data_IF_028772228933
#
_entry.id   IF_028772228933
#
_cell.length_a   1.000
_cell.length_b   1.000
_cell.length_c   1.000
_cell.angle_alpha   90.00
_cell.angle_beta   90.00
_cell.angle_gamma   90.00
#
_symmetry.space_group_name_H-M   'P 1'
#
loop_
_entity.id
_entity.type
_entity.pdbx_description
1 polymer ?
#
# COMPACT_ATOMS: atom_id res chain seq x y z
N UNK A 1 14.74 -0.46 11.50
CA UNK A 1 12.83 0.21 11.20
C UNK A 1 12.13 -0.45 12.29
N UNK A 2 11.95 0.15 13.22
CA UNK A 2 10.69 -0.92 14.15
C UNK A 2 9.50 -0.82 12.97
N UNK A 3 8.51 -1.52 13.44
CA UNK A 3 7.11 -1.38 12.56
C UNK A 3 6.17 -1.11 12.42
N UNK A 4 6.35 0.24 13.19
CA UNK A 4 5.66 1.48 13.01
C UNK A 4 6.54 2.20 11.83
N UNK A 5 7.75 2.26 11.46
CA UNK A 5 8.64 3.28 10.42
C UNK A 5 8.29 2.47 9.07
N UNK A 6 8.15 1.18 9.19
CA UNK A 6 7.92 0.51 8.24
C UNK A 6 6.58 0.36 7.16
N UNK A 7 5.10 0.52 8.20
CA UNK A 7 3.82 0.91 8.18
C UNK A 7 3.74 2.18 7.58
N UNK A 8 4.56 3.42 8.09
CA UNK A 8 4.12 4.72 7.48
C UNK A 8 5.15 4.88 6.29
N UNK A 9 5.77 4.18 6.58
CA UNK A 9 6.70 3.99 4.84
C UNK A 9 5.58 3.79 3.80
N UNK A 10 5.35 2.70 3.88
CA UNK A 10 4.50 1.94 2.93
C UNK A 10 3.01 2.86 2.69
N UNK A 11 2.32 3.19 4.07
CA UNK A 11 1.06 3.79 3.41
C UNK A 11 1.55 5.29 2.69
N UNK A 12 2.28 5.54 3.41
CA UNK A 12 3.35 7.45 2.37
C UNK A 12 3.18 6.73 0.84
N UNK A 13 3.94 5.69 0.74
CA UNK A 13 4.18 5.40 -1.09
C UNK A 13 3.06 4.87 -1.46
N UNK A 14 1.97 4.07 -0.79
CA UNK A 14 0.40 3.62 -1.88
C UNK A 14 -0.21 4.97 -1.76
N UNK A 15 -0.58 5.90 -1.12
CA UNK A 15 -0.67 7.69 -1.14
C UNK A 15 -0.22 8.11 -2.20
N UNK A 16 0.52 8.35 -2.49
CA UNK A 16 1.86 8.82 -3.39
C UNK A 16 1.02 8.23 -5.29
N UNK A 17 1.91 6.86 -4.54
CA UNK A 17 1.10 5.88 -5.73
C UNK A 17 -0.45 6.29 -6.76
N UNK A 18 -1.37 6.28 -5.35
CA UNK A 18 -2.85 6.34 -5.74
C UNK A 18 -3.14 8.04 -6.58
N UNK A 19 -2.29 8.82 -6.45
CA UNK A 19 -2.83 10.13 -6.24
C UNK A 19 -2.02 10.64 -7.70
N UNK A 20 -0.50 9.54 -8.01
CA UNK A 20 -0.05 9.72 -9.17
C UNK A 20 -1.20 9.16 -10.37
N UNK A 21 -1.81 7.75 -10.02
CA UNK A 21 -2.22 7.29 -10.77
C UNK A 21 -4.06 7.90 -11.46
N UNK A 22 -4.37 8.83 -10.38
CA UNK A 22 -5.47 9.82 -10.55
C UNK A 22 -5.47 10.81 -11.52
N UNK A 23 -4.16 11.20 -11.31
CA UNK A 23 -3.39 12.63 -12.10
C UNK A 23 -3.09 11.91 -13.82
N UNK A 24 -2.46 10.50 -14.01
CA UNK A 24 -2.51 9.96 -15.08
C UNK A 24 -3.73 8.94 -15.71
N UNK A 25 -5.34 9.00 -14.74
CA UNK A 25 -6.36 8.57 -15.65
C UNK A 25 -6.61 7.28 -15.45
N UNK A 26 -5.37 6.44 -13.88
CA UNK A 26 -5.46 4.84 -13.65
C UNK A 26 -5.70 4.44 -12.91
N UNK A 27 -6.60 5.74 -12.13
CA UNK A 27 -7.16 5.40 -11.03
C UNK A 27 -7.94 3.65 -10.92
N UNK A 28 -7.42 3.01 -9.79
CA UNK A 28 -7.94 1.51 -9.16
C UNK A 28 -9.11 2.04 -8.75
N UNK A 29 -9.69 3.07 -8.30
CA UNK A 29 -10.19 3.55 -7.80
C UNK A 29 -10.63 2.94 -6.16
N UNK A 30 -11.54 4.07 -5.16
CA UNK A 30 -11.07 4.61 -4.12
C UNK A 30 -10.66 3.07 -2.87
N UNK A 31 -12.07 2.06 -3.47
CA UNK A 31 -12.18 0.36 -2.72
C UNK A 31 -11.12 0.07 -3.07
N UNK A 32 -10.38 -0.25 -3.72
CA UNK A 32 -9.54 -0.98 -4.06
C UNK A 32 -7.83 -0.35 -3.39
N UNK A 33 -8.01 0.89 -3.21
CA UNK A 33 -7.23 1.63 -2.40
C UNK A 33 -7.00 1.35 -1.22
N UNK A 34 -8.61 1.84 -0.51
CA UNK A 34 -9.00 1.21 0.52
C UNK A 34 -8.30 -0.59 1.06
N UNK A 35 -8.86 -0.94 0.53
CA UNK A 35 -8.38 -2.25 0.72
C UNK A 35 -6.53 -2.42 0.76
N UNK A 36 -6.29 -2.53 -0.35
CA UNK A 36 -4.50 -2.24 -0.16
C UNK A 36 -3.75 -1.32 1.46
N UNK A 37 -4.40 -0.72 1.63
CA UNK A 37 -4.69 0.30 3.25
C UNK A 37 -4.12 -0.61 4.01
N UNK A 38 -5.85 -1.19 4.13
CA UNK A 38 -5.98 -1.91 5.42
C UNK A 38 -4.39 -2.95 5.47
N UNK A 39 -4.72 -3.95 3.90
CA UNK A 39 -3.10 -4.47 3.88
C UNK A 39 -2.05 -4.11 4.17
N UNK A 40 -1.42 -3.02 3.91
CA UNK A 40 -0.27 -2.09 5.00
C UNK A 40 -0.82 -1.87 5.87
N UNK A 41 -1.23 -1.37 6.26
CA UNK A 41 -1.40 -1.71 8.06
C UNK A 41 -0.64 -2.99 8.61
N UNK A 42 -0.72 -3.91 8.36
CA UNK A 42 -0.03 -5.24 8.85
C UNK A 42 1.29 -5.21 9.50
N UNK A 43 1.43 -5.38 10.81
CA UNK A 43 3.02 -5.80 11.45
C UNK A 43 3.73 -6.96 10.83
N UNK A 44 4.24 -6.80 9.83
CA UNK A 44 4.73 -7.86 8.88
C UNK A 44 5.78 -6.95 8.23
N UNK A 45 6.94 -7.52 8.01
CA UNK A 45 7.96 -7.31 7.16
C UNK A 45 7.74 -6.90 5.56
N UNK A 46 8.68 -5.91 4.80
CA UNK A 46 8.32 -5.52 3.42
C UNK A 46 8.23 -6.51 2.24
N UNK A 47 9.29 -8.01 2.94
CA UNK A 47 9.31 -8.87 2.39
C UNK A 47 7.65 -9.81 2.42
N UNK A 48 7.48 -10.22 3.53
CA UNK A 48 6.06 -10.95 3.63
C UNK A 48 5.07 -10.07 2.86
N UNK A 49 4.79 -8.58 3.24
CA UNK A 49 3.77 -7.92 2.54
C UNK A 49 3.92 -8.04 0.88
N UNK A 50 5.11 -8.32 0.47
CA UNK A 50 5.19 -8.66 -0.79
C UNK A 50 4.26 -10.44 -1.52
N UNK A 51 5.33 -10.91 -0.29
CA UNK A 51 5.19 -12.41 -0.88
C UNK A 51 3.34 -12.52 -0.78
N UNK A 52 2.27 -11.81 -0.08
CA UNK A 52 1.39 -11.81 0.03
C UNK A 52 0.15 -11.09 -0.64
N UNK A 53 1.09 -10.05 -1.41
CA UNK A 53 0.58 -9.38 -3.00
C UNK A 53 0.67 -9.81 -3.87
N UNK A 54 1.50 -10.91 -3.88
CA UNK A 54 1.69 -11.97 -5.87
C UNK A 54 0.33 -12.81 -5.59
N UNK A 55 0.01 -13.18 -4.19
CA UNK A 55 -1.29 -14.29 -4.63
C UNK A 55 -2.67 -13.67 -4.78
N UNK A 56 -3.00 -12.71 -5.21
CA UNK A 56 -4.47 -11.86 -5.48
C UNK A 56 -4.22 -11.68 -7.20
#
# INVERSE_FOLDING_TARGET
MNFEQIIEQRIKALKEAHISNQIEGADMGDSTFSTMLERANAPITNEEFERRTIIC
#
